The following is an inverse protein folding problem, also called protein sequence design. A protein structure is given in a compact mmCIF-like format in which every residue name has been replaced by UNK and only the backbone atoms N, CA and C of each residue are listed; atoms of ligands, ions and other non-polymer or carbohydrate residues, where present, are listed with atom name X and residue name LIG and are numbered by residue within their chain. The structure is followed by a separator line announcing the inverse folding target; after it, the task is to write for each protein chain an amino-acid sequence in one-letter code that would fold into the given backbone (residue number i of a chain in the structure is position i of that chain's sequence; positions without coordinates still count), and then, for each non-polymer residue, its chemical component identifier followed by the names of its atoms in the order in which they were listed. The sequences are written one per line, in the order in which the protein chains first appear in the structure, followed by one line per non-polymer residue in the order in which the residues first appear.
data_IF_770224134247
#
_entry.id   IF_770224134247
#
_cell.length_a   1.000
_cell.length_b   1.000
_cell.length_c   1.000
_cell.angle_alpha   90.00
_cell.angle_beta   90.00
_cell.angle_gamma   90.00
#
_symmetry.space_group_name_H-M   'P 1'
#
loop_
_entity.id
_entity.type
_entity.pdbx_description
1 polymer ?
#
# COMPACT_ATOMS: atom_id res chain seq x y z
N UNK A 1 -9.07 -9.22 12.33
CA UNK A 1 -8.77 -9.58 10.91
C UNK A 1 -9.25 -8.13 10.59
N UNK A 2 -8.71 -7.66 9.07
CA UNK A 2 -8.97 -6.55 8.34
C UNK A 2 -10.30 -6.91 7.64
N UNK A 3 -10.88 -5.96 7.74
CA UNK A 3 -12.27 -5.93 7.35
C UNK A 3 -12.42 -5.29 6.11
N UNK A 4 -13.35 -5.53 4.57
CA UNK A 4 -13.82 -4.70 3.42
C UNK A 4 -14.56 -3.20 3.83
N UNK A 5 -14.00 -2.53 3.63
CA UNK A 5 -14.36 -0.98 3.85
C UNK A 5 -14.40 -0.30 4.82
N UNK A 6 -13.42 -1.46 5.55
CA UNK A 6 -12.65 -0.37 6.87
C UNK A 6 -11.26 0.54 6.50
N UNK A 7 -11.10 1.18 7.15
CA UNK A 7 -9.74 2.61 6.56
C UNK A 7 -8.52 1.45 8.40
N UNK A 8 -7.45 1.56 7.86
CA UNK A 8 -6.34 1.44 8.25
C UNK A 8 -5.14 2.09 8.60
N UNK A 9 -4.57 2.27 9.51
CA UNK A 9 -3.29 2.58 9.72
C UNK A 9 -1.84 1.74 10.03
N UNK A 10 -1.09 1.81 8.64
CA UNK A 10 -0.23 0.68 8.46
C UNK A 10 1.49 1.34 8.09
N UNK A 11 2.88 0.60 8.25
CA UNK A 11 3.73 1.44 7.48
C UNK A 11 4.22 0.22 6.75
N UNK A 12 4.36 0.41 6.05
CA UNK A 12 4.82 -0.41 4.93
C UNK A 12 6.14 -0.76 5.11
N UNK A 13 6.71 -2.39 5.08
CA UNK A 13 7.48 -2.88 5.85
C UNK A 13 8.48 -3.32 4.57
N UNK A 14 7.90 -3.88 3.78
CA UNK A 14 8.58 -4.40 1.94
C UNK A 14 7.62 -4.40 1.34
N UNK A 15 7.96 -5.16 0.14
CA UNK A 15 7.91 -4.82 -1.26
C UNK A 15 7.32 -6.30 -1.52
N UNK A 16 5.97 -6.16 -2.22
CA UNK A 16 6.01 -7.72 -3.22
C UNK A 16 6.69 -7.48 -5.10
N UNK A 17 7.11 -8.83 -5.57
CA UNK A 17 7.72 -8.56 -6.30
C UNK A 17 7.34 -7.93 -7.74
N UNK A 18 5.57 -7.96 -7.25
CA UNK A 18 5.04 -6.96 -8.11
C UNK A 18 5.03 -5.63 -8.04
N UNK A 19 5.77 -5.56 -7.25
CA UNK A 19 5.82 -3.75 -6.74
C UNK A 19 4.81 -3.05 -5.54
N UNK A 20 4.13 -4.18 -5.26
CA UNK A 20 2.84 -3.22 -4.04
C UNK A 20 3.50 -3.58 -2.73
N UNK A 21 3.60 -2.61 -2.06
CA UNK A 21 4.01 -2.29 -0.51
C UNK A 21 3.38 -3.43 0.20
N UNK A 22 3.98 -3.98 1.23
CA UNK A 22 3.29 -5.04 2.38
C UNK A 22 3.56 -4.61 3.25
N UNK A 23 2.15 -4.62 4.15
CA UNK A 23 2.65 -4.26 5.39
C UNK A 23 1.41 -6.00 6.26
N UNK A 24 1.37 -5.21 7.84
CA UNK A 24 1.00 -6.64 8.10
C UNK A 24 -0.85 -5.50 9.25
N UNK A 25 -1.87 -5.88 9.27
CA UNK A 25 -2.84 -5.42 9.96
C UNK A 25 -3.06 -6.95 10.50
N UNK A 26 -3.48 -6.83 11.57
CA UNK A 26 -4.12 -7.53 12.71
C UNK A 26 -3.53 -9.51 12.26
N UNK A 27 -2.00 -9.24 11.75
CA UNK A 27 -1.36 -10.35 11.57
C UNK A 27 -1.97 -10.83 9.97
N UNK A 28 -2.62 -10.08 9.56
CA UNK A 28 -3.15 -10.74 8.41
C UNK A 28 -2.18 -9.19 7.12
N UNK A 29 -1.45 -10.62 6.24
CA UNK A 29 -0.57 -9.42 5.24
C UNK A 29 -1.73 -9.20 4.21
N UNK A 30 -0.70 -7.76 4.03
CA UNK A 30 -1.80 -6.65 3.38
C UNK A 30 -1.20 -6.25 2.27
N UNK A 31 -1.39 -6.25 0.09
CA UNK A 31 -0.89 -5.74 -0.24
C UNK A 31 -1.43 -4.09 -0.46
N UNK A 32 -0.55 -3.28 -1.15
CA UNK A 32 -0.89 -1.46 -1.36
C UNK A 32 -0.08 -1.21 -2.32
N UNK A 33 -0.79 -0.74 -3.54
CA UNK A 33 0.23 -0.53 -4.65
C UNK A 33 0.57 1.01 -4.01
N UNK A 34 1.24 2.23 -4.80
CA UNK A 34 1.38 3.40 -4.98
C UNK A 34 2.61 3.69 -3.87
N UNK A 35 3.51 2.82 -2.85
CA UNK A 35 3.38 2.99 -1.92
C UNK A 35 5.17 2.29 -1.48
N UNK A 36 5.92 2.72 -0.88
CA UNK A 36 7.31 2.29 -0.57
C UNK A 36 7.85 2.09 0.57
N UNK A 37 8.56 0.98 1.32
CA UNK A 37 9.03 1.00 2.33
C UNK A 37 9.56 1.94 3.34
N UNK A 38 8.48 2.16 3.96
CA UNK A 38 8.80 2.59 5.20
C UNK A 38 7.74 4.18 5.30
N UNK A 39 7.24 3.72 4.42
CA UNK A 39 5.77 4.66 4.34
C UNK A 39 5.30 4.57 5.53
N UNK A 40 4.52 5.92 6.46
CA UNK A 40 3.29 5.39 7.35
C UNK A 40 1.72 5.87 6.20
N UNK A 41 1.15 5.08 6.60
CA UNK A 41 -0.21 5.57 4.93
C UNK A 41 -1.61 5.26 5.96
N UNK A 42 -2.32 5.66 5.76
CA UNK A 42 -4.05 5.27 5.78
C UNK A 42 -4.24 4.75 4.73
N UNK A 43 -4.76 3.64 4.53
CA UNK A 43 -5.27 2.80 3.38
C UNK A 43 -7.16 2.31 3.58
N UNK A 44 -7.99 2.21 2.37
CA UNK A 44 -8.90 1.27 2.31
C UNK A 44 -8.77 0.01 2.14
N UNK A 45 -9.26 -0.59 2.52
CA UNK A 45 -9.61 -2.59 2.95
C UNK A 45 -10.48 -2.86 1.53
N UNK A 46 -10.08 -3.16 0.62
CA UNK A 46 -10.69 -3.15 -1.19
C UNK A 46 -11.32 -4.69 -1.24
N UNK A 47 -10.11 -5.73 -0.81
CA UNK A 47 -10.59 -6.87 -0.84
C UNK A 47 -9.83 -7.61 0.29
N UNK A 48 -10.49 -8.48 0.84
CA UNK A 48 -10.14 -9.73 1.80
C UNK A 48 -9.90 -10.96 1.25
N UNK A 49 -8.88 -12.14 1.12
CA UNK A 49 -9.13 -13.28 1.27
C UNK A 49 -8.54 -14.55 2.14
N UNK A 50 -8.44 -15.20 2.28
CA UNK A 50 -8.76 -16.51 3.00
C UNK A 50 -7.07 -15.86 4.00
N UNK A 51 -6.05 -15.73 3.65
CA UNK A 51 -5.00 -15.54 4.17
C UNK A 51 -4.03 -14.13 3.87
N UNK A 52 -4.81 -13.10 3.09
CA UNK A 52 -4.32 -11.83 2.75
C UNK A 52 -5.16 -10.87 2.35
N UNK A 53 -4.90 -9.42 2.42
CA UNK A 53 -5.74 -8.65 2.32
C UNK A 53 -5.46 -7.46 0.85
N UNK A 54 -6.30 -6.87 0.05
CA UNK A 54 -5.76 -5.76 -1.08
C UNK A 54 -6.17 -4.37 -0.07
N UNK A 55 -5.66 -3.09 0.38
CA UNK A 55 -5.55 -1.97 0.27
C UNK A 55 -5.43 -1.15 -0.59
N UNK A 56 -6.44 -0.24 -0.62
CA UNK A 56 -6.03 0.64 -1.76
C UNK A 56 -4.98 2.31 -0.47
N UNK A 57 -4.16 2.73 -1.00
CA UNK A 57 -3.77 4.07 -0.16
C UNK A 57 -5.02 5.05 -0.58
N UNK A 58 -4.98 5.51 1.01
CA UNK A 58 -5.95 6.53 0.59
C UNK A 58 -5.18 7.95 0.71
N UNK A 59 -4.25 7.64 2.02
CA UNK A 59 -3.33 8.57 1.83
C UNK A 59 -2.06 8.44 2.58
N UNK A 60 -1.20 9.25 2.42
CA UNK A 60 0.73 8.65 2.77
C UNK A 60 0.60 10.20 4.06
N UNK A 61 0.95 9.58 5.06
CA UNK A 61 0.66 10.42 6.80
C UNK A 61 2.42 10.98 7.11
N UNK A 62 3.16 9.73 6.80
CA UNK A 62 4.72 10.20 6.73
C UNK A 62 5.23 9.41 5.81
N UNK A 63 5.79 10.04 4.44
CA UNK A 63 6.73 9.16 3.57
C UNK A 63 8.03 8.69 3.88
N UNK A 64 8.38 8.09 3.31
CA UNK A 64 9.41 6.93 3.38
C UNK A 64 10.57 8.09 3.24
N UNK A 65 12.03 8.30 3.68
CA UNK A 65 13.36 8.86 3.30
C UNK A 65 13.48 8.71 1.78
N UNK A 66 13.19 7.15 1.44
CA UNK A 66 13.65 6.74 0.33
C UNK A 66 12.84 7.06 -0.93
N UNK A 67 11.52 7.79 -0.85
CA UNK A 67 10.33 7.80 -1.66
C UNK A 67 10.87 9.55 -2.45
N UNK A 68 10.43 9.01 -4.23
CA UNK A 68 11.34 10.12 -4.74
C UNK A 68 9.79 10.91 -5.35
N UNK A 69 9.63 11.98 -5.86
CA UNK A 69 8.56 12.38 -6.57
C UNK A 69 8.42 11.65 -8.31
N UNK A 70 7.34 11.58 -8.10
CA UNK A 70 7.20 10.59 -9.89
C UNK A 70 7.51 11.73 -10.82
N UNK A 71 8.47 11.29 -11.93
CA UNK A 71 9.11 12.27 -13.14
C UNK A 71 8.13 12.04 -14.19
N UNK A 72 7.24 10.90 -14.22
CA UNK A 72 6.21 10.98 -14.91
C UNK A 72 5.39 11.15 -15.08
N UNK A 73 4.53 12.17 -16.16
CA UNK A 73 2.96 12.51 -16.18
C UNK A 73 2.07 11.42 -16.10
N UNK A 74 2.28 10.73 -17.46
CA UNK A 74 1.24 9.25 -17.28
C UNK A 74 1.68 8.09 -16.33
N UNK A 75 2.14 7.91 -15.34
CA UNK A 75 2.73 7.34 -14.24
C UNK A 75 1.15 6.41 -14.07
N UNK A 76 0.96 7.21 -13.39
CA UNK A 76 -1.18 6.36 -12.99
C UNK A 76 -2.15 6.17 -13.68
N UNK A 77 -1.46 6.26 -15.40
CA UNK A 77 -2.32 6.09 -16.36
C UNK A 77 -1.73 4.89 -17.44
N UNK A 78 -0.82 5.16 -17.94
CA UNK A 78 0.10 4.43 -18.94
C UNK A 78 0.70 2.88 -18.49
N UNK A 79 0.53 2.22 -16.98
CA UNK A 79 1.00 1.07 -16.42
C UNK A 79 2.59 0.48 -17.34
N UNK A 80 3.40 1.41 -17.52
CA UNK A 80 4.84 1.13 -17.98
C UNK A 80 5.68 1.33 -16.91
N UNK A 81 5.48 1.96 -15.68
CA UNK A 81 6.30 1.63 -15.00
C UNK A 81 5.96 0.81 -13.50
#
# INVERSE_FOLDING_TARGET
MPEKNKRYEAVITDLSFEGNGVCKIDGMTVFVPDTAVGDKIKLLIVKVLKNYAFGKLEEIIAPSEERIPVDCEWFHKCGGC
#
